data_IF_528545294834
#
_entry.id   IF_528545294834
#
_cell.length_a   1.000
_cell.length_b   1.000
_cell.length_c   1.000
_cell.angle_alpha   90.00
_cell.angle_beta   90.00
_cell.angle_gamma   90.00
#
_symmetry.space_group_name_H-M   'P 1'
#
loop_
_entity.id
_entity.type
_entity.pdbx_description
1 polymer ?
#
# COMPACT_ATOMS: atom_id res chain seq x y z
N UNK A 1 -6.60 13.81 -14.16
CA UNK A 1 -7.43 14.46 -13.24
C UNK A 1 -7.56 13.65 -11.46
N UNK A 2 -7.91 12.42 -11.37
CA UNK A 2 -8.09 11.68 -9.85
C UNK A 2 -6.94 11.98 -9.51
N UNK A 3 -5.61 11.91 -9.62
CA UNK A 3 -4.57 12.13 -8.95
C UNK A 3 -4.66 13.98 -8.52
N UNK A 4 -4.49 14.64 -9.50
CA UNK A 4 -4.58 16.04 -9.30
C UNK A 4 -5.27 16.45 -8.48
N UNK A 5 -6.66 15.78 -8.31
CA UNK A 5 -7.94 15.89 -6.86
C UNK A 5 -7.41 15.60 -5.91
N UNK A 6 -6.53 14.72 -6.09
CA UNK A 6 -6.51 13.95 -4.69
C UNK A 6 -5.20 14.78 -4.09
N UNK A 7 -3.98 15.29 -4.96
CA UNK A 7 -3.20 16.03 -4.69
C UNK A 7 -3.57 17.57 -3.95
N UNK A 8 -4.34 18.22 -4.66
CA UNK A 8 -4.89 19.06 -4.20
C UNK A 8 -5.54 19.11 -2.92
N UNK A 9 -6.82 18.39 -2.37
CA UNK A 9 -7.30 17.48 -1.36
C UNK A 9 -6.34 17.37 -0.07
N UNK A 10 -5.29 16.72 -0.51
CA UNK A 10 -4.00 16.46 0.53
C UNK A 10 -3.39 18.24 0.64
N UNK A 11 -2.91 18.54 -0.37
CA UNK A 11 -2.31 20.35 0.03
C UNK A 11 -3.04 20.92 1.15
N UNK A 12 -4.45 21.06 0.29
CA UNK A 12 -5.96 21.78 1.22
C UNK A 12 -5.65 20.96 2.29
N UNK A 13 -5.84 20.08 2.75
CA UNK A 13 -5.95 19.76 4.20
C UNK A 13 -4.64 20.15 4.92
N UNK A 14 -3.35 20.01 4.46
CA UNK A 14 -2.27 20.88 5.71
C UNK A 14 -2.10 22.43 5.45
N UNK A 15 -2.53 22.89 3.91
CA UNK A 15 -2.04 24.65 4.62
C UNK A 15 -3.18 25.48 4.20
N UNK A 16 -4.64 24.84 4.50
CA UNK A 16 -6.42 25.40 4.28
C UNK A 16 -6.41 26.62 3.38
N UNK A 17 -5.72 26.43 2.33
CA UNK A 17 -5.34 27.48 1.12
C UNK A 17 -7.28 27.23 0.34
N UNK A 18 -7.73 28.31 0.61
CA UNK A 18 -9.27 28.71 0.20
C UNK A 18 -8.88 29.03 -1.25
N UNK A 19 -7.93 28.78 -1.98
CA UNK A 19 -7.94 29.15 -3.08
C UNK A 19 -8.18 27.53 -4.26
N UNK A 20 -7.03 26.71 -3.24
CA UNK A 20 -7.54 25.50 -3.72
C UNK A 20 -9.20 24.87 -4.37
N UNK A 21 -9.72 25.22 -3.02
CA UNK A 21 -11.41 24.73 -2.86
C UNK A 21 -11.86 25.64 -4.22
N UNK A 22 -11.64 26.80 -5.00
CA UNK A 22 -12.47 27.17 -5.89
C UNK A 22 -11.85 26.20 -7.22
N UNK A 23 -10.48 25.68 -7.16
CA UNK A 23 -10.23 25.03 -8.52
C UNK A 23 -10.77 23.69 -8.19
N UNK A 24 -10.43 22.51 -7.24
CA UNK A 24 -11.11 21.80 -6.69
C UNK A 24 -12.67 21.79 -7.17
N UNK A 25 -13.58 22.54 -6.56
CA UNK A 25 -14.95 22.99 -7.16
C UNK A 25 -14.85 22.79 -8.56
N UNK A 26 -14.35 23.65 -9.23
CA UNK A 26 -13.91 23.69 -11.50
C UNK A 26 -13.85 21.99 -11.66
N UNK A 27 -13.39 21.64 -11.06
CA UNK A 27 -13.08 20.15 -11.64
C UNK A 27 -13.79 19.37 -11.21
N UNK A 28 -14.53 19.39 -10.40
CA UNK A 28 -15.76 18.47 -10.29
C UNK A 28 -16.49 19.18 -10.60
N UNK A 29 -17.41 20.25 -10.80
CA UNK A 29 -18.13 20.48 -11.41
C UNK A 29 -18.24 20.48 -12.78
N UNK A 30 -16.79 20.73 -13.49
CA UNK A 30 -16.84 19.86 -14.93
C UNK A 30 -16.48 18.59 -15.18
N UNK A 31 -16.20 17.53 -14.57
CA UNK A 31 -16.64 16.46 -14.11
C UNK A 31 -18.14 15.70 -14.47
N UNK A 32 -18.88 16.81 -13.72
CA UNK A 32 -20.16 15.98 -13.26
C UNK A 32 -21.02 16.39 -14.65
N UNK A 33 -20.65 17.62 -15.27
CA UNK A 33 -21.83 17.90 -16.61
C UNK A 33 -21.11 16.98 -17.59
N UNK A 34 -19.67 16.67 -17.43
CA UNK A 34 -19.37 15.40 -18.95
C UNK A 34 -20.17 14.25 -18.27
N UNK A 35 -20.68 13.84 -17.24
CA UNK A 35 -21.09 12.69 -16.55
C UNK A 35 -22.83 12.26 -17.22
N UNK A 36 -22.64 10.89 -17.62
CA UNK A 36 -24.24 11.30 -18.00
C UNK A 36 -24.73 9.96 -17.12
N UNK A 37 -26.45 10.30 -16.40
CA UNK A 37 -26.86 9.19 -15.28
C UNK A 37 -27.94 8.18 -15.99
N UNK A 38 -27.75 7.13 -15.38
CA UNK A 38 -28.42 6.08 -15.92
C UNK A 38 -28.82 5.18 -14.48
N UNK A 39 -30.11 6.10 -13.80
CA UNK A 39 -30.76 5.31 -12.82
C UNK A 39 -29.93 5.87 -11.56
N UNK A 40 -29.69 5.18 -10.82
CA UNK A 40 -28.76 5.64 -9.53
C UNK A 40 -27.17 5.46 -10.01
N UNK A 41 -26.83 4.82 -11.15
CA UNK A 41 -25.67 5.09 -11.61
C UNK A 41 -24.78 6.36 -12.41
N UNK A 42 -23.76 6.82 -12.64
CA UNK A 42 -23.03 7.63 -13.53
C UNK A 42 -22.71 7.15 -14.44
N UNK A 43 -22.03 7.57 -15.40
CA UNK A 43 -20.84 7.23 -16.20
C UNK A 43 -20.43 8.53 -16.99
N UNK A 44 -18.90 8.43 -17.63
CA UNK A 44 -18.71 9.78 -18.63
C UNK A 44 -19.04 8.99 -19.73
N UNK A 45 -19.26 9.90 -21.04
CA UNK A 45 -19.43 9.55 -22.14
C UNK A 45 -18.57 8.75 -23.07
N UNK A 46 -19.23 7.91 -23.88
CA UNK A 46 -18.02 7.13 -24.55
C UNK A 46 -17.33 7.77 -25.15
N UNK A 47 -17.17 8.92 -25.87
CA UNK A 47 -16.30 10.08 -26.39
C UNK A 47 -15.06 10.32 -25.77
N UNK A 48 -15.40 10.52 -24.15
CA UNK A 48 -14.10 10.74 -22.81
C UNK A 48 -13.37 9.67 -22.63
N UNK A 49 -14.33 8.08 -22.78
CA UNK A 49 -13.41 6.86 -22.62
C UNK A 49 -12.85 6.60 -23.91
N UNK A 50 -12.52 6.99 -24.96
CA UNK A 50 -12.41 5.82 -26.12
C UNK A 50 -10.72 5.97 -26.08
N UNK A 51 -10.14 7.06 -25.67
CA UNK A 51 -8.62 6.88 -25.70
C UNK A 51 -7.46 6.62 -24.46
N UNK A 52 -8.25 5.85 -23.43
CA UNK A 52 -8.11 5.14 -22.31
C UNK A 52 -7.68 4.01 -22.33
N UNK A 53 -5.84 3.35 -22.60
CA UNK A 53 -5.75 2.48 -22.90
C UNK A 53 -5.43 1.64 -21.33
N UNK A 54 -5.79 1.51 -20.15
CA UNK A 54 -5.95 1.05 -18.93
C UNK A 54 -7.47 0.39 -18.74
N UNK A 55 -8.67 0.51 -20.24
CA UNK A 55 -9.97 0.59 -19.95
C UNK A 55 -10.77 0.91 -19.05
N UNK A 56 -12.10 0.96 -19.63
CA UNK A 56 -13.28 2.00 -19.14
C UNK A 56 -13.11 2.44 -17.44
N UNK A 57 -12.91 0.84 -17.00
CA UNK A 57 -13.02 0.94 -15.20
C UNK A 57 -12.02 2.05 -14.53
N UNK A 58 -10.54 1.90 -15.16
CA UNK A 58 -10.25 3.33 -14.88
C UNK A 58 -10.64 4.69 -14.78
N UNK A 59 -11.13 5.35 -15.55
CA UNK A 59 -12.15 6.29 -15.05
C UNK A 59 -13.05 6.58 -13.25
N UNK A 60 -13.08 5.19 -12.62
CA UNK A 60 -13.50 4.98 -11.16
C UNK A 60 -12.61 5.49 -10.63
N UNK A 61 -11.20 5.57 -10.88
CA UNK A 61 -10.24 6.54 -9.97
C UNK A 61 -10.71 7.41 -9.02
N UNK A 62 -11.02 8.37 -9.88
CA UNK A 62 -12.02 9.13 -9.69
C UNK A 62 -13.26 9.31 -8.44
N UNK A 63 -13.60 8.22 -8.08
CA UNK A 63 -14.67 8.24 -6.70
C UNK A 63 -14.45 8.57 -5.82
N UNK A 64 -12.73 7.86 -5.08
CA UNK A 64 -12.28 8.04 -3.96
C UNK A 64 -11.91 9.90 -3.88
N UNK A 65 -11.18 10.31 -4.77
CA UNK A 65 -11.18 11.97 -4.02
C UNK A 65 -12.65 12.72 -4.72
N UNK A 66 -13.46 12.36 -5.26
CA UNK A 66 -14.79 12.92 -5.33
C UNK A 66 -15.66 12.85 -3.81
N UNK A 67 -15.38 12.13 -3.25
CA UNK A 67 -15.94 11.62 -1.89
C UNK A 67 -15.55 12.25 -1.06
N UNK A 68 -14.13 12.41 -0.83
CA UNK A 68 -13.22 12.59 -0.07
C UNK A 68 -13.75 14.64 0.29
N UNK A 69 -13.51 15.02 -1.02
CA UNK A 69 -13.92 16.50 -1.57
C UNK A 69 -15.46 16.81 -1.06
N UNK A 70 -16.53 15.82 -1.39
CA UNK A 70 -17.52 15.87 -0.30
C UNK A 70 -18.12 15.44 1.26
N UNK A 71 -17.35 14.92 1.80
CA UNK A 71 -16.69 14.99 2.96
C UNK A 71 -16.39 16.51 3.56
N UNK A 72 -15.21 16.73 2.92
CA UNK A 72 -14.84 17.98 3.51
C UNK A 72 -15.56 19.05 3.39
N UNK A 73 -16.38 19.45 1.72
CA UNK A 73 -16.84 20.55 1.50
C UNK A 73 -18.74 20.56 1.66
N UNK A 74 -19.04 19.28 1.99
CA UNK A 74 -20.60 19.01 1.50
C UNK A 74 -21.08 19.13 0.21
N UNK A 75 -20.46 18.54 -0.80
CA UNK A 75 -20.50 19.19 -2.12
C UNK A 75 -21.52 17.84 -2.92
N UNK A 76 -22.41 18.42 -3.29
CA UNK A 76 -23.37 17.22 -3.63
C UNK A 76 -23.57 16.89 -5.35
N UNK A 77 -22.29 17.99 -6.22
CA UNK A 77 -21.91 17.42 -7.48
C UNK A 77 -21.31 16.38 -7.08
N UNK A 78 -20.24 16.39 -6.59
CA UNK A 78 -18.93 15.31 -6.23
C UNK A 78 -19.23 13.97 -5.27
N UNK A 79 -20.71 14.36 -4.53
CA UNK A 79 -21.63 13.14 -3.98
C UNK A 79 -22.13 12.73 -4.94
N UNK A 80 -23.27 12.46 -5.81
CA UNK A 80 -24.06 12.11 -6.80
C UNK A 80 -22.83 11.92 -7.90
N UNK A 81 -21.36 12.12 -7.96
CA UNK A 81 -21.05 11.55 -9.08
C UNK A 81 -20.59 10.35 -9.04
N UNK A 82 -19.49 10.61 -7.58
CA UNK A 82 -18.71 9.50 -7.09
C UNK A 82 -19.39 8.49 -6.60
N UNK A 83 -20.75 8.23 -6.00
CA UNK A 83 -21.74 7.27 -5.31
C UNK A 83 -22.41 6.92 -7.19
N UNK A 84 -22.76 7.12 -8.00
CA UNK A 84 -23.52 7.26 -9.07
C UNK A 84 -21.69 6.13 -9.84
N UNK A 85 -20.76 6.94 -10.09
CA UNK A 85 -19.51 6.08 -10.60
C UNK A 85 -19.42 4.36 -9.40
N UNK A 86 -19.59 4.35 -8.61
CA UNK A 86 -19.32 3.26 -7.62
C UNK A 86 -20.35 2.12 -7.50
N UNK A 87 -21.48 2.40 -7.97
CA UNK A 87 -23.07 1.42 -8.44
C UNK A 87 -22.23 1.04 -10.36
N UNK A 88 -21.99 2.35 -10.90
CA UNK A 88 -22.02 1.90 -12.39
C UNK A 88 -20.44 0.92 -12.35
N UNK A 89 -19.60 1.03 -11.83
CA UNK A 89 -18.27 0.72 -12.33
C UNK A 89 -18.51 -1.20 -10.90
N UNK A 90 -19.82 -1.33 -10.29
CA UNK A 90 -19.98 -2.92 -10.12
C UNK A 90 -20.20 -3.35 -10.28
N UNK A 91 -21.65 -2.90 -11.09
CA UNK A 91 -22.99 -3.69 -11.22
C UNK A 91 -22.23 -4.69 -12.50
N UNK A 92 -22.86 -5.64 -12.69
CA UNK A 92 -22.55 -7.06 -13.12
C UNK A 92 -23.09 -6.72 -14.70
N UNK A 93 -24.15 -6.11 -14.94
CA UNK A 93 -24.28 -5.60 -16.28
C UNK A 93 -23.45 -4.85 -17.08
N UNK A 94 -22.47 -4.02 -16.68
CA UNK A 94 -21.56 -3.50 -16.80
C UNK A 94 -20.36 -4.35 -17.56
N UNK A 95 -19.87 -5.34 -17.16
CA UNK A 95 -19.21 -6.37 -17.84
C UNK A 95 -17.87 -6.00 -17.25
N UNK A 96 -17.78 -5.11 -16.24
CA UNK A 96 -16.35 -4.97 -15.66
C UNK A 96 -15.48 -6.13 -14.74
N UNK A 97 -16.36 -6.32 -13.73
CA UNK A 97 -16.40 -7.63 -12.90
C UNK A 97 -17.43 -8.57 -13.17
N UNK A 98 -17.00 -10.11 -12.91
CA UNK A 98 -17.87 -11.29 -13.10
C UNK A 98 -18.18 -11.38 -11.52
N UNK A 99 -19.58 -12.30 -11.43
CA UNK A 99 -19.82 -12.60 -10.24
C UNK A 99 -18.77 -13.09 -9.17
N UNK A 100 -17.59 -13.64 -9.62
CA UNK A 100 -16.63 -13.89 -8.20
C UNK A 100 -15.59 -13.03 -8.15
N UNK A 101 -15.97 -11.36 -8.60
CA UNK A 101 -15.11 -10.71 -8.41
C UNK A 101 -14.11 -10.16 -9.58
N UNK A 102 -13.76 -10.91 -10.24
CA UNK A 102 -12.51 -11.47 -11.06
C UNK A 102 -12.67 -10.01 -12.59
N UNK A 103 -11.58 -9.24 -12.58
CA UNK A 103 -11.78 -8.38 -13.82
C UNK A 103 -12.04 -9.28 -15.23
N UNK A 104 -12.87 -9.17 -15.79
CA UNK A 104 -13.21 -9.31 -17.41
C UNK A 104 -13.27 -8.41 -18.61
N UNK A 105 -13.00 -9.08 -19.39
CA UNK A 105 -13.22 -8.15 -20.96
C UNK A 105 -11.66 -7.60 -20.89
N UNK A 106 -11.64 -6.50 -21.47
CA UNK A 106 -10.33 -5.63 -21.51
C UNK A 106 -9.97 -4.53 -20.70
N UNK A 107 -10.33 -4.70 -19.51
CA UNK A 107 -10.27 -4.17 -18.01
C UNK A 107 -8.65 -4.65 -17.35
N UNK A 108 -8.04 -4.35 -16.95
CA UNK A 108 -7.09 -4.33 -16.69
C UNK A 108 -6.76 -4.51 -15.06
N UNK A 109 -6.22 -5.43 -14.62
CA UNK A 109 -6.09 -5.69 -13.15
C UNK A 109 -6.03 -4.79 -12.23
N UNK A 110 -4.94 -3.61 -12.53
CA UNK A 110 -4.79 -2.78 -11.84
C UNK A 110 -5.65 -1.60 -11.85
N UNK A 111 -6.85 -1.26 -13.02
CA UNK A 111 -7.34 -0.38 -12.81
C UNK A 111 -9.06 -1.57 -12.30
N UNK A 112 -9.25 -2.25 -11.86
CA UNK A 112 -10.22 -2.76 -10.91
C UNK A 112 -10.01 -2.49 -9.79
N UNK A 113 -8.36 -2.78 -9.03
CA UNK A 113 -8.35 -2.69 -7.99
C UNK A 113 -8.40 -0.98 -7.48
N UNK A 114 -7.71 -0.20 -8.37
CA UNK A 114 -8.15 0.98 -8.04
C UNK A 114 -8.96 2.01 -8.10
N UNK A 115 -10.47 1.38 -7.87
CA UNK A 115 -11.72 2.12 -7.79
C UNK A 115 -12.04 1.10 -6.50
N UNK A 116 -11.40 0.36 -5.96
CA UNK A 116 -11.83 0.06 -4.74
C UNK A 116 -12.28 0.90 -3.79
N UNK A 117 -11.30 1.54 -3.27
CA UNK A 117 -10.85 2.88 -2.10
C UNK A 117 -12.72 3.29 -2.07
N UNK A 118 -12.83 4.30 -3.38
CA UNK A 118 -14.15 4.69 -3.52
C UNK A 118 -15.16 3.84 -3.52
N UNK A 119 -15.26 2.71 -4.11
CA UNK A 119 -16.35 1.60 -3.55
C UNK A 119 -16.65 1.78 -2.37
N UNK A 120 -15.44 1.50 -1.72
CA UNK A 120 -15.68 1.06 -0.10
C UNK A 120 -16.26 2.63 0.76
N UNK A 121 -15.99 3.32 -0.16
CA UNK A 121 -16.37 4.74 0.91
C UNK A 121 -17.58 5.30 0.40
N UNK A 122 -18.23 4.87 -0.72
CA UNK A 122 -19.24 5.33 -1.04
C UNK A 122 -20.04 4.53 -0.70
N UNK A 123 -19.96 3.24 -0.26
CA UNK A 123 -20.87 2.33 0.28
C UNK A 123 -20.79 2.99 1.95
N UNK A 124 -20.29 3.29 2.14
CA UNK A 124 -20.13 3.61 3.56
C UNK A 124 -20.69 4.78 3.75
N UNK A 125 -20.80 5.96 3.02
CA UNK A 125 -21.30 7.13 2.77
C UNK A 125 -23.17 7.07 2.44
N UNK A 126 -23.78 6.14 2.08
CA UNK A 126 -24.61 5.80 1.38
C UNK A 126 -25.36 4.69 2.83
N UNK A 127 -24.59 4.16 3.34
CA UNK A 127 -25.35 3.32 4.02
C UNK A 127 -25.32 1.62 3.41
N UNK A 128 -24.70 1.78 1.95
CA UNK A 128 -25.66 0.14 1.56
C UNK A 128 -24.57 -0.67 1.70
N UNK A 129 -25.39 -2.04 3.03
CA UNK A 129 -24.84 -3.16 2.81
C UNK A 129 -23.90 -3.67 1.36
N UNK A 130 -24.82 -3.63 0.13
CA UNK A 130 -25.26 -4.41 -0.79
C UNK A 130 -23.70 -4.21 -1.95
N UNK A 131 -23.67 -2.98 -1.52
CA UNK A 131 -22.34 -1.92 -2.32
C UNK A 131 -21.49 -2.60 -1.81
N UNK A 132 -21.19 -2.37 -0.09
CA UNK A 132 -19.95 -2.64 0.82
C UNK A 132 -19.92 -4.10 0.58
N UNK A 133 -20.78 -4.95 0.56
CA UNK A 133 -20.55 -6.52 0.28
C UNK A 133 -20.03 -6.79 -1.17
N UNK A 134 -20.55 -6.47 -2.26
CA UNK A 134 -19.59 -6.14 -3.70
C UNK A 134 -17.93 -5.50 -3.58
N UNK A 135 -18.32 -4.54 -3.08
CA UNK A 135 -17.02 -4.06 -3.15
C UNK A 135 -15.70 -4.56 -2.27
N UNK A 136 -16.14 -5.13 -0.69
CA UNK A 136 -15.48 -6.38 -0.35
C UNK A 136 -15.08 -7.78 -1.15
N UNK A 137 -15.96 -8.04 -1.62
CA UNK A 137 -15.73 -9.19 -2.37
C UNK A 137 -14.83 -9.16 -3.74
N UNK A 138 -15.00 -7.82 -4.65
CA UNK A 138 -13.87 -7.81 -5.47
C UNK A 138 -12.66 -7.66 -4.89
N UNK A 139 -12.67 -6.83 -3.51
CA UNK A 139 -11.13 -7.01 -2.88
C UNK A 139 -11.07 -8.02 -2.39
N UNK A 140 -11.37 -9.73 -1.90
CA UNK A 140 -10.74 -10.18 -1.63
C UNK A 140 -10.39 -11.03 -2.62
N UNK A 141 -11.21 -11.33 -3.81
CA UNK A 141 -11.00 -11.79 -4.93
C UNK A 141 -9.65 -11.48 -5.46
N UNK A 142 -9.65 -10.01 -5.76
CA UNK A 142 -8.25 -9.36 -6.65
C UNK A 142 -7.01 -9.80 -5.83
N UNK A 143 -7.31 -9.40 -3.86
CA UNK A 143 -5.90 -9.58 -3.42
C UNK A 143 -5.86 -11.70 -3.23
N UNK A 144 -6.78 -12.05 -3.48
CA UNK A 144 -6.10 -13.53 -3.66
C UNK A 144 -4.99 -14.48 -5.00
N UNK A 145 -5.09 -13.55 -5.89
CA UNK A 145 -3.69 -13.26 -6.72
C UNK A 145 -2.50 -12.75 -5.82
N UNK A 146 -2.42 -11.99 -5.09
CA UNK A 146 -1.08 -11.18 -4.68
C UNK A 146 -0.84 -12.30 -3.52
N UNK A 147 0.37 -12.39 -3.61
CA UNK A 147 1.53 -13.19 -2.49
C UNK A 147 1.11 -12.40 -1.18
N UNK A 148 1.60 -13.01 -0.60
CA UNK A 148 1.84 -12.78 1.06
C UNK A 148 2.23 -11.39 1.50
N UNK A 149 3.29 -11.19 1.10
CA UNK A 149 4.72 -10.34 0.79
C UNK A 149 4.42 -9.05 0.03
N UNK A 150 2.91 -9.01 -1.20
CA UNK A 150 2.59 -8.12 -1.82
C UNK A 150 2.87 -8.07 -3.26
N UNK A 151 3.75 -9.26 -3.97
CA UNK A 151 3.83 -9.50 -5.29
C UNK A 151 2.26 -9.34 -5.70
N UNK A 152 1.70 -8.34 -7.02
CA UNK A 152 0.92 -8.59 -7.54
C UNK A 152 1.03 -8.57 -8.70
N UNK A 153 -0.31 -9.45 -9.33
CA UNK A 153 -0.56 -10.11 -11.38
C UNK A 153 0.61 -9.05 -12.06
N UNK A 154 0.05 -7.64 -11.79
CA UNK A 154 0.19 -6.63 -13.04
C UNK A 154 2.17 -6.14 -12.32
N UNK A 155 2.72 -5.68 -13.45
CA UNK A 155 4.51 -4.83 -13.27
C UNK A 155 4.35 -3.65 -12.72
N UNK A 156 3.38 -2.87 -11.94
CA UNK A 156 3.27 -1.86 -11.38
C UNK A 156 3.01 -2.54 -9.65
N UNK A 157 3.78 -3.10 -8.83
CA UNK A 157 3.64 -3.51 -8.01
C UNK A 157 3.48 -2.29 -6.48
N UNK A 158 3.83 -1.20 -6.82
CA UNK A 158 4.23 -0.47 -5.87
C UNK A 158 3.14 0.70 -5.89
N UNK A 159 1.89 0.73 -7.35
CA UNK A 159 0.96 1.48 -7.52
C UNK A 159 -0.24 0.10 -7.19
N UNK A 160 0.12 -0.82 -7.60
CA UNK A 160 -1.08 -1.51 -7.07
C UNK A 160 -1.12 -2.21 -5.21
N UNK A 161 -0.02 -1.93 -4.75
CA UNK A 161 -0.17 -1.92 -3.61
C UNK A 161 -0.83 -1.14 -2.85
N UNK A 162 -0.46 0.27 -3.30
CA UNK A 162 -0.84 1.25 -2.36
C UNK A 162 -2.66 1.27 -2.63
N UNK A 163 -3.50 1.06 -4.07
CA UNK A 163 -4.83 0.91 -4.31
C UNK A 163 -5.41 -0.43 -3.23
N UNK A 164 -4.61 -1.36 -3.15
CA UNK A 164 -4.91 -2.76 -2.04
C UNK A 164 -4.63 -2.38 -0.49
N UNK A 165 -3.83 -1.53 0.01
CA UNK A 165 -3.57 -0.86 0.63
C UNK A 165 -4.54 -0.32 1.41
N UNK A 166 -5.00 0.69 0.74
CA UNK A 166 -6.51 1.69 0.67
C UNK A 166 -7.54 1.10 1.13
N UNK A 167 -8.00 0.40 0.26
CA UNK A 167 -9.11 -0.27 0.03
C UNK A 167 -9.54 -1.95 1.31
N UNK A 168 -7.84 -1.78 2.02
CA UNK A 168 -8.25 -2.94 3.11
C UNK A 168 -7.98 -1.71 4.10
N UNK A 169 -7.75 -0.56 4.53
CA UNK A 169 -8.07 0.30 5.51
C UNK A 169 -9.01 0.31 5.90
N UNK A 170 -10.08 0.81 4.38
CA UNK A 170 -11.71 0.95 4.69
C UNK A 170 -12.28 -0.44 5.10
N UNK A 171 -11.63 -1.70 4.89
CA UNK A 171 -11.82 -3.21 5.32
C UNK A 171 -11.88 -3.23 7.04
N UNK A 172 -10.72 -2.62 7.50
CA UNK A 172 -10.12 -2.91 8.19
C UNK A 172 -10.74 -2.10 9.85
N UNK A 173 -11.21 -1.10 9.50
CA UNK A 173 -11.81 -0.14 10.20
C UNK A 173 -13.39 -0.67 10.11
N UNK A 174 -14.00 -1.42 9.21
CA UNK A 174 -15.50 -1.40 9.37
C UNK A 174 -15.75 -3.14 9.17
N UNK A 175 -15.13 -3.83 9.40
CA UNK A 175 -15.42 -5.43 9.33
C UNK A 175 -14.04 -6.26 10.32
N UNK A 176 -12.99 -6.16 10.14
CA UNK A 176 -12.41 -7.00 10.62
C UNK A 176 -10.74 -6.28 10.87
N UNK A 177 -10.33 -6.24 11.78
CA UNK A 177 -8.92 -5.56 12.22
C UNK A 177 -7.71 -6.80 11.52
N UNK A 178 -8.21 -7.65 11.13
CA UNK A 178 -7.01 -8.52 10.24
C UNK A 178 -6.62 -8.16 8.86
N UNK A 179 -7.71 -7.41 8.63
CA UNK A 179 -6.91 -6.96 7.04
C UNK A 179 -5.99 -5.89 7.40
N UNK A 180 -5.40 -5.39 8.66
CA UNK A 180 -4.22 -5.16 9.09
C UNK A 180 -3.26 -5.43 8.60
N UNK A 181 -3.51 -6.46 8.86
CA UNK A 181 -2.05 -7.67 8.46
C UNK A 181 -1.68 -7.90 7.32
N UNK A 182 -2.59 -8.00 6.28
CA UNK A 182 -2.52 -7.76 4.64
C UNK A 182 -1.99 -6.12 4.71
N UNK A 183 -2.15 -5.14 5.06
CA UNK A 183 -1.52 -3.85 4.78
C UNK A 183 0.28 -4.45 5.59
N UNK A 184 0.28 -4.33 6.80
CA UNK A 184 1.59 -4.91 7.27
C UNK A 184 2.38 -5.28 6.30
N UNK A 185 1.91 -6.64 5.73
CA UNK A 185 2.94 -7.21 4.88
C UNK A 185 3.66 -7.16 4.00
N UNK A 186 2.42 -6.18 3.08
CA UNK A 186 2.65 -5.25 1.92
C UNK A 186 3.90 -4.30 1.87
N UNK A 187 3.17 -3.58 3.09
CA UNK A 187 4.68 -2.21 3.07
C UNK A 187 5.44 -2.62 3.45
N UNK A 188 5.63 -3.71 4.70
CA UNK A 188 7.19 -4.19 5.09
C UNK A 188 8.16 -4.62 3.84
N UNK A 189 7.42 -5.24 3.27
CA UNK A 189 8.26 -6.13 2.29
C UNK A 189 7.49 -5.40 1.26
N UNK A 190 7.35 -5.81 -0.16
CA UNK A 190 7.26 -5.51 -0.83
C UNK A 190 7.21 -4.03 -1.51
N UNK A 191 6.62 -3.12 -0.58
CA UNK A 191 6.23 -1.85 -1.00
C UNK A 191 7.54 -0.79 -0.29
N UNK A 192 8.21 -1.39 0.19
CA UNK A 192 9.71 -0.94 1.36
C UNK A 192 10.73 -1.31 0.15
N UNK A 193 10.70 -2.31 0.24
CA UNK A 193 11.77 -2.77 -1.09
C UNK A 193 12.58 -2.40 -2.55
N UNK A 194 11.31 -1.85 -2.89
CA UNK A 194 10.97 -1.32 -4.28
C UNK A 194 12.03 0.19 -4.37
N UNK A 195 12.11 0.92 -2.54
CA UNK A 195 12.47 2.24 -2.58
C UNK A 195 14.16 1.95 -3.22
N UNK A 196 14.34 2.54 -4.18
CA UNK A 196 15.79 2.97 -4.85
C UNK A 196 16.36 3.46 -3.62
N UNK A 197 17.83 2.95 -2.79
CA UNK A 197 17.98 3.94 -1.48
C UNK A 197 19.58 4.55 -1.97
N UNK A 198 20.57 3.79 -3.15
CA UNK A 198 21.38 4.57 -3.01
C UNK A 198 21.87 3.96 -4.96
N UNK A 199 22.81 4.79 -5.11
CA UNK A 199 23.70 4.22 -6.52
C UNK A 199 24.66 3.34 -6.46
N UNK A 200 24.85 2.96 -5.39
CA UNK A 200 26.03 1.61 -5.18
C UNK A 200 25.27 0.35 -5.16
N UNK A 201 23.75 0.04 -4.76
CA UNK A 201 22.91 -0.71 -5.03
C UNK A 201 22.71 -1.11 -6.61
N UNK A 202 22.55 0.05 -7.12
CA UNK A 202 21.99 0.20 -8.88
C UNK A 202 23.22 -0.49 -9.67
N UNK A 203 24.41 -0.66 -9.35
CA UNK A 203 25.77 -0.29 -9.46
C UNK A 203 25.93 -1.83 -9.33
N UNK A 204 25.67 -2.03 -8.12
CA UNK A 204 25.62 -3.51 -7.71
C UNK A 204 25.01 -4.99 -8.50
N UNK A 205 23.72 -4.26 -8.59
CA UNK A 205 22.58 -4.92 -9.49
C UNK A 205 23.30 -5.12 -10.90
N UNK A 206 23.87 -4.14 -11.37
CA UNK A 206 23.93 -4.23 -13.26
C UNK A 206 24.98 -4.78 -13.05
N UNK A 207 26.13 -5.20 -12.26
CA UNK A 207 27.58 -6.18 -12.30
C UNK A 207 26.95 -7.80 -11.92
N UNK A 208 25.84 -7.80 -11.09
CA UNK A 208 25.38 -9.28 -11.01
C UNK A 208 24.45 -9.76 -11.97
N UNK A 209 23.72 -9.30 -12.80
CA UNK A 209 22.69 -9.80 -13.99
C UNK A 209 23.54 -9.73 -14.96
N UNK A 210 24.70 -8.98 -15.14
CA UNK A 210 25.89 -9.12 -16.60
C UNK A 210 25.74 -8.79 -17.85
N UNK A 211 25.17 -7.70 -17.68
CA UNK A 211 24.72 -6.93 -19.11
C UNK A 211 22.77 -6.92 -19.27
N UNK A 212 21.93 -5.85 -19.35
CA UNK A 212 20.71 -5.32 -19.94
C UNK A 212 21.41 -5.49 -21.55
N UNK A 213 20.59 -6.24 -21.88
CA UNK A 213 20.48 -6.07 -23.23
C UNK A 213 19.63 -5.25 -24.11
N UNK A 214 20.41 -4.68 -25.20
CA UNK A 214 19.60 -3.89 -25.91
C UNK A 214 18.22 -4.22 -26.23
N UNK A 215 17.80 -5.75 -26.08
CA UNK A 215 16.59 -5.76 -26.85
C UNK A 215 15.52 -5.36 -25.07
N UNK A 216 15.97 -5.68 -24.34
CA UNK A 216 15.43 -5.05 -22.80
C UNK A 216 15.62 -3.64 -22.63
N UNK A 217 16.38 -3.02 -23.28
CA UNK A 217 15.87 -1.67 -23.41
C UNK A 217 15.53 -0.73 -24.30
N UNK A 218 14.89 -1.68 -25.56
CA UNK A 218 14.33 -1.38 -26.44
C UNK A 218 12.86 -1.37 -26.48
N UNK A 219 12.43 -2.66 -25.09
CA UNK A 219 10.91 -2.81 -24.96
C UNK A 219 10.98 -1.63 -23.62
N UNK A 220 11.75 -1.21 -23.19
CA UNK A 220 11.36 -0.37 -21.67
C UNK A 220 11.15 1.18 -22.45
N UNK A 221 12.02 1.52 -23.45
CA UNK A 221 12.29 2.75 -24.10
C UNK A 221 10.98 3.26 -25.75
N UNK A 222 10.58 2.29 -26.04
CA UNK A 222 9.93 1.76 -27.56
C UNK A 222 10.66 1.98 -28.69
N UNK A 223 10.28 2.62 -29.59
CA UNK A 223 11.23 2.97 -30.61
C UNK A 223 12.19 3.73 -31.07
N UNK A 224 12.77 4.17 -29.86
CA UNK A 224 13.68 5.42 -29.74
C UNK A 224 14.89 4.35 -29.90
N UNK A 225 15.10 3.43 -30.50
CA UNK A 225 16.05 2.35 -30.71
C UNK A 225 17.16 2.77 -31.37
N UNK A 226 17.07 3.06 -32.50
CA UNK A 226 17.98 3.52 -33.05
C UNK A 226 19.50 4.65 -33.06
N UNK A 227 18.90 5.30 -31.78
CA UNK A 227 20.26 6.32 -31.12
C UNK A 227 20.52 5.48 -29.86
N UNK A 228 20.18 4.35 -29.29
CA UNK A 228 20.48 4.28 -28.04
C UNK A 228 21.64 3.23 -28.10
N UNK A 229 21.97 2.38 -29.28
CA UNK A 229 22.84 1.88 -29.11
C UNK A 229 24.28 2.30 -29.05
N UNK A 230 24.23 3.53 -29.57
CA UNK A 230 25.21 4.55 -29.28
C UNK A 230 25.42 5.43 -28.15
N UNK A 231 24.74 5.75 -27.53
CA UNK A 231 24.57 6.69 -26.37
C UNK A 231 25.93 5.69 -25.42
N UNK A 232 26.82 6.22 -24.77
CA UNK A 232 27.24 6.25 -23.82
C UNK A 232 26.69 6.13 -22.51
N UNK A 233 26.69 5.08 -21.81
CA UNK A 233 26.48 5.10 -20.36
C UNK A 233 26.65 6.06 -19.80
N UNK A 234 27.07 7.04 -19.39
CA UNK A 234 27.60 8.17 -18.91
C UNK A 234 26.20 8.97 -19.34
N UNK A 235 25.41 8.82 -20.50
CA UNK A 235 24.26 10.06 -20.54
C UNK A 235 23.38 10.12 -19.68
N UNK A 236 23.11 9.38 -19.30
CA UNK A 236 22.04 9.20 -18.05
C UNK A 236 22.45 9.93 -16.90
N UNK A 237 23.65 10.65 -17.13
CA UNK A 237 24.70 11.79 -16.21
C UNK A 237 23.94 11.17 -14.75
N UNK A 238 25.17 10.91 -14.17
CA UNK A 238 25.24 10.57 -12.42
C UNK A 238 24.32 11.58 -11.70
N UNK A 239 23.64 12.99 -12.07
CA UNK A 239 22.46 13.40 -11.51
C UNK A 239 21.10 12.85 -11.64
N UNK A 240 21.08 12.08 -12.70
CA UNK A 240 19.07 11.56 -12.76
C UNK A 240 19.48 10.15 -11.54
N UNK A 241 20.40 9.68 -11.35
CA UNK A 241 20.02 8.30 -10.03
C UNK A 241 20.48 9.14 -8.90
N UNK A 242 21.09 10.22 -8.53
CA UNK A 242 21.25 10.68 -7.32
C UNK A 242 19.68 11.43 -6.95
N UNK A 243 19.20 12.02 -7.86
CA UNK A 243 18.36 13.19 -7.55
C UNK A 243 17.09 11.87 -7.61
N UNK A 244 17.49 10.49 -8.44
CA UNK A 244 16.01 9.81 -7.86
C UNK A 244 16.33 9.08 -6.39
N UNK A 245 17.48 9.00 -5.71
CA UNK A 245 17.19 8.60 -4.55
C UNK A 245 16.22 8.40 -3.53
N UNK A 246 15.75 7.42 -2.85
CA UNK A 246 14.88 7.77 -2.67
C UNK A 246 13.13 7.53 -3.18
N UNK A 247 13.26 7.35 -4.27
CA UNK A 247 12.58 6.96 -4.86
C UNK A 247 11.91 5.50 -5.36
N UNK A 248 11.11 5.00 -5.57
CA UNK A 248 10.70 3.24 -5.83
C UNK A 248 10.28 3.28 -7.47
N UNK A 249 11.08 1.48 -7.33
CA UNK A 249 11.11 0.88 -8.55
C UNK A 249 9.59 0.70 -9.21
N UNK A 250 9.83 0.07 -10.34
CA UNK A 250 8.05 -0.49 -10.46
C UNK A 250 8.27 -2.11 -10.59
N UNK A 251 9.67 -2.81 -10.38
CA UNK A 251 9.41 -4.16 -10.83
C UNK A 251 9.62 -5.15 -9.15
N UNK A 252 9.08 -6.13 -9.44
CA UNK A 252 8.24 -7.24 -8.62
C UNK A 252 10.15 -7.29 -7.92
N UNK A 253 10.44 -7.89 -6.42
CA UNK A 253 11.62 -8.42 -6.01
C UNK A 253 11.59 -10.24 -6.46
N UNK A 254 9.70 -10.81 -7.08
CA UNK A 254 10.02 -11.89 -7.39
C UNK A 254 10.85 -12.22 -8.67
N UNK A 255 10.44 -11.15 -9.67
CA UNK A 255 11.40 -11.21 -10.85
C UNK A 255 12.52 -10.76 -10.55
N UNK A 256 13.77 -11.67 -10.89
CA UNK A 256 15.51 -11.30 -10.88
C UNK A 256 15.66 -10.06 -11.67
N UNK A 257 15.20 -9.03 -12.53
CA UNK A 257 15.47 -8.29 -13.24
C UNK A 257 14.98 -6.63 -12.46
N UNK A 258 16.24 -6.16 -12.43
CA UNK A 258 16.16 -4.54 -12.12
C UNK A 258 16.55 -4.02 -13.59
N UNK A 259 15.39 -3.23 -13.97
CA UNK A 259 15.70 -2.57 -15.33
C UNK A 259 15.72 -2.00 -15.18
N UNK A 260 17.39 -0.47 -14.78
CA UNK A 260 17.16 0.51 -15.33
C UNK A 260 16.41 1.63 -15.05
N UNK A 261 15.10 1.23 -15.90
CA UNK A 261 13.96 2.26 -16.69
C UNK A 261 12.87 2.14 -15.54
N UNK A 262 13.40 1.47 -14.58
CA UNK A 262 11.91 0.79 -13.44
C UNK A 262 11.76 2.22 -12.39
N UNK A 263 12.43 3.27 -12.38
CA UNK A 263 11.89 4.34 -11.44
C UNK A 263 10.85 5.11 -12.41
N UNK A 264 9.47 5.17 -11.94
CA UNK A 264 8.70 5.81 -12.50
C UNK A 264 8.32 6.98 -10.97
N UNK A 265 7.33 7.97 -11.75
CA UNK A 265 6.64 9.04 -10.70
C UNK A 265 5.79 8.39 -9.93
N UNK A 266 5.06 7.98 -11.21
CA UNK A 266 3.52 7.19 -10.46
C UNK A 266 3.83 6.44 -9.24
N UNK A 267 5.21 5.64 -9.29
CA UNK A 267 5.01 4.54 -8.51
C UNK A 267 5.87 5.05 -7.30
N UNK A 268 6.64 6.07 -7.41
CA UNK A 268 7.17 6.66 -6.27
C UNK A 268 5.77 7.55 -5.20
N UNK A 269 4.83 8.04 -5.92
CA UNK A 269 4.01 8.38 -5.31
C UNK A 269 2.97 7.59 -4.32
N UNK A 270 2.84 6.68 -5.34
CA UNK A 270 1.87 5.89 -5.15
C UNK A 270 2.75 4.92 -3.83
N UNK A 271 3.97 4.60 -3.68
CA UNK A 271 4.86 4.43 -2.60
C UNK A 271 4.24 5.00 -1.32
N UNK A 272 4.81 6.38 -1.42
CA UNK A 272 5.19 7.57 0.02
C UNK A 272 3.49 7.77 0.06
N UNK A 273 2.44 7.15 -0.44
CA UNK A 273 1.35 7.38 -0.47
C UNK A 273 0.76 6.46 0.48
N UNK A 274 1.28 4.96 0.17
CA UNK A 274 1.18 3.82 1.30
C UNK A 274 1.74 3.90 2.83
N UNK A 275 3.32 4.46 2.46
CA UNK A 275 3.53 4.75 3.96
C UNK A 275 2.69 6.11 4.78
N UNK A 276 2.26 7.10 4.42
CA UNK A 276 1.19 8.34 4.86
C UNK A 276 0.17 7.77 4.81
N UNK A 277 -0.72 6.92 4.54
CA UNK A 277 -1.98 6.12 4.79
C UNK A 277 -1.40 5.20 6.05
N UNK A 278 -0.49 4.16 5.99
CA UNK A 278 -0.08 3.45 7.27
C UNK A 278 0.03 3.98 8.71
N UNK A 279 0.97 5.53 8.46
CA UNK A 279 1.33 6.52 9.83
C UNK A 279 0.13 7.00 10.11
N UNK A 280 -0.83 7.60 9.55
CA UNK A 280 -2.01 7.46 9.70
C UNK A 280 -3.01 6.63 10.79
N UNK A 281 -2.37 5.32 10.11
CA UNK A 281 -3.47 4.41 11.09
C UNK A 281 -2.52 3.75 11.91
N UNK A 282 -1.47 4.06 12.47
CA UNK A 282 -0.09 3.69 13.20
C UNK A 282 -1.19 3.38 14.36
N UNK A 283 -1.28 5.25 15.15
CA UNK A 283 -1.57 4.91 15.99
C UNK A 283 -3.49 5.84 15.90
N UNK A 284 -4.68 4.97 16.22
CA UNK A 284 -5.45 5.65 16.05
C UNK A 284 -6.35 6.26 17.14
N UNK A 285 -6.66 7.76 17.46
CA UNK A 285 -6.85 8.29 19.01
C UNK A 285 -8.64 8.07 18.91
N UNK A 286 -8.86 7.00 19.92
CA UNK A 286 -10.34 6.93 20.95
C UNK A 286 -10.66 7.67 21.66
N UNK A 287 -11.70 7.29 22.02
CA UNK A 287 -12.16 8.18 23.32
C UNK A 287 -11.96 8.41 24.36
N UNK A 288 -11.42 7.43 24.59
CA UNK A 288 -10.63 6.44 26.52
C UNK A 288 -9.36 6.56 26.12
N UNK A 289 -8.39 6.71 24.76
CA UNK A 289 -6.95 6.60 24.40
C UNK A 289 -6.58 6.11 23.07
N UNK A 290 -5.96 5.64 22.64
CA UNK A 290 -5.84 4.77 21.11
C UNK A 290 -5.31 3.59 21.46
N UNK A 291 -5.79 3.11 19.81
CA UNK A 291 -5.31 1.67 19.37
C UNK A 291 -4.16 2.10 18.77
N UNK A 292 -3.42 1.16 18.73
CA UNK A 292 -1.72 0.93 17.66
C UNK A 292 -1.99 -0.31 16.91
N UNK A 293 -2.33 0.09 15.95
CA UNK A 293 -2.44 -1.03 14.26
C UNK A 293 -1.04 -1.66 13.87
N UNK A 294 0.00 -1.23 14.11
CA UNK A 294 1.05 -1.65 13.19
C UNK A 294 2.46 -1.57 14.35
N UNK A 295 3.02 -2.57 14.02
CA UNK A 295 4.48 -2.34 14.83
C UNK A 295 5.70 -2.04 14.49
N UNK A 296 5.54 -0.70 14.34
CA UNK A 296 6.93 -0.15 13.66
C UNK A 296 7.50 0.33 14.59
N UNK A 297 8.40 1.25 14.39
CA UNK A 297 9.10 2.41 15.32
C UNK A 297 8.32 3.52 14.70
N UNK A 298 7.39 4.63 15.64
CA UNK A 298 7.27 5.60 15.26
C UNK A 298 6.36 6.33 16.13
N UNK A 299 6.21 7.78 16.16
CA UNK A 299 6.39 8.55 17.23
C UNK A 299 4.98 9.85 17.08
N UNK A 300 4.12 10.37 17.56
CA UNK A 300 3.29 10.95 17.36
C UNK A 300 2.80 11.88 19.11
N UNK A 301 1.87 12.64 19.26
CA UNK A 301 1.48 13.67 20.20
C UNK A 301 0.47 12.11 21.22
N UNK A 302 0.41 11.17 20.49
CA UNK A 302 0.16 10.17 21.61
C UNK A 302 0.64 9.07 22.26
N UNK A 303 1.48 8.78 21.11
CA UNK A 303 2.78 7.66 22.19
C UNK A 303 3.95 7.60 21.15
N UNK A 304 5.01 7.11 21.72
CA UNK A 304 5.85 6.47 21.25
C UNK A 304 5.96 5.03 20.84
N UNK A 305 6.15 4.51 19.84
CA UNK A 305 6.43 3.21 19.36
C UNK A 305 7.86 2.92 19.32
N UNK A 306 8.36 1.20 19.95
CA UNK A 306 9.38 1.62 19.40
C UNK A 306 9.41 -0.39 19.39
N UNK A 307 9.75 -0.88 17.47
CA UNK A 307 9.96 -2.20 17.19
C UNK A 307 11.14 -2.32 17.13
N UNK A 308 11.14 -3.94 17.36
CA UNK A 308 12.71 -4.53 17.05
C UNK A 308 12.19 -5.71 16.60
N UNK A 309 11.72 -5.92 15.80
CA UNK A 309 12.01 -6.82 14.62
C UNK A 309 12.44 -6.64 13.54
N UNK A 310 12.97 -7.31 13.12
CA UNK A 310 12.94 -8.67 12.53
C UNK A 310 14.28 -9.58 13.67
N UNK A 311 14.38 -8.52 14.38
CA UNK A 311 15.34 -9.21 15.02
C UNK A 311 15.67 -9.34 16.46
N UNK A 312 14.32 -8.93 17.15
CA UNK A 312 13.72 -9.66 18.46
C UNK A 312 12.20 -9.27 18.61
N UNK A 313 11.73 -10.22 19.33
CA UNK A 313 10.34 -10.46 19.20
C UNK A 313 9.66 -9.41 20.53
N UNK A 314 9.90 -8.23 20.22
CA UNK A 314 9.72 -7.13 20.97
C UNK A 314 9.06 -5.69 20.53
N UNK A 315 8.35 -5.23 21.09
CA UNK A 315 7.70 -3.93 20.90
C UNK A 315 7.50 -3.40 22.15
N UNK A 316 7.12 -2.22 21.90
CA UNK A 316 7.05 -1.32 23.20
C UNK A 316 6.51 -0.22 22.76
N UNK A 317 5.58 0.49 24.05
CA UNK A 317 4.85 1.57 23.44
C UNK A 317 4.81 2.30 25.06
N UNK A 318 5.26 3.70 24.42
CA UNK A 318 5.33 4.87 25.70
C UNK A 318 4.27 5.57 25.33
N UNK A 319 3.20 5.92 26.11
CA UNK A 319 2.11 7.14 25.99
C UNK A 319 2.83 7.82 26.77
N UNK A 320 2.35 9.20 25.78
CA UNK A 320 2.85 10.89 26.09
C UNK A 320 2.04 11.55 26.98
N UNK A 321 1.00 10.56 27.39
CA UNK A 321 -0.46 11.09 28.18
C UNK A 321 -0.84 10.44 28.82
N UNK A 322 -1.47 10.53 30.64
CA UNK A 322 -2.25 9.73 30.53
C UNK A 322 -3.61 9.00 30.25
N UNK A 323 -3.27 7.85 30.06
CA UNK A 323 -4.08 6.97 28.93
C UNK A 323 -5.13 6.07 29.32
N UNK A 324 -6.62 6.08 29.50
CA UNK A 324 -7.08 4.92 30.17
C UNK A 324 -7.57 3.92 29.53
N UNK A 325 -6.75 3.56 28.03
CA UNK A 325 -7.36 2.31 27.56
C UNK A 325 -6.77 2.62 26.52
N UNK A 326 -5.39 1.57 26.34
CA UNK A 326 -4.81 1.22 24.99
C UNK A 326 -4.80 0.15 24.42
N UNK A 327 -5.07 -0.05 22.92
CA UNK A 327 -5.21 -1.09 22.66
C UNK A 327 -4.32 -1.62 21.78
N UNK A 328 -3.35 -2.49 21.72
CA UNK A 328 -2.13 -2.97 20.69
C UNK A 328 -2.66 -4.59 19.56
N UNK A 329 -3.03 -4.37 18.52
CA UNK A 329 -3.12 -4.98 17.87
C UNK A 329 -2.10 -6.28 17.95
N UNK A 330 -3.28 -7.55 17.63
CA UNK A 330 -2.20 -8.61 17.99
C UNK A 330 -2.11 -9.31 16.76
N UNK A 331 -0.81 -9.38 15.87
CA UNK A 331 -0.89 -9.94 14.65
C UNK A 331 -0.83 -11.12 14.21
N UNK A 332 -0.38 -11.68 13.39
CA UNK A 332 -0.97 -13.53 13.03
C UNK A 332 -0.18 -14.48 13.71
N UNK A 333 1.32 -13.84 13.99
CA UNK A 333 2.74 -14.70 14.20
C UNK A 333 2.76 -14.16 15.73
N UNK A 334 1.89 -13.70 16.67
CA UNK A 334 2.40 -13.27 18.24
C UNK A 334 1.29 -14.94 18.32
N UNK A 335 2.39 -15.98 19.01
CA UNK A 335 1.45 -16.28 19.94
C UNK A 335 0.93 -16.26 21.21
N UNK A 336 -0.61 -16.12 21.38
CA UNK A 336 -1.24 -15.19 22.27
C UNK A 336 -1.12 -16.06 24.02
N UNK A 337 -0.55 -16.94 24.04
CA UNK A 337 -0.49 -18.26 24.77
C UNK A 337 1.17 -17.91 25.42
N UNK A 338 2.12 -17.30 24.63
CA UNK A 338 3.50 -16.73 24.66
C UNK A 338 3.92 -15.64 25.18
N UNK A 339 2.49 -14.37 24.43
CA UNK A 339 2.97 -13.29 24.73
C UNK A 339 3.10 -12.59 26.11
N UNK A 340 3.87 -12.31 27.13
CA UNK A 340 3.87 -11.75 28.34
C UNK A 340 4.31 -9.99 27.79
N UNK A 341 3.58 -9.19 28.41
CA UNK A 341 3.80 -7.99 29.35
C UNK A 341 4.16 -7.42 30.02
N UNK A 342 5.45 -6.47 30.29
CA UNK A 342 6.19 -6.08 31.25
C UNK A 342 5.91 -4.33 31.16
N UNK A 343 6.10 -3.95 32.57
CA UNK A 343 6.14 -2.77 32.58
C UNK A 343 6.90 -2.17 34.18
N UNK A 344 7.81 -1.25 33.65
CA UNK A 344 8.83 -1.03 35.01
C UNK A 344 9.47 -1.79 35.13
N UNK A 345 9.20 -3.49 34.42
CA UNK A 345 10.40 -4.24 34.60
C UNK A 345 9.38 -5.54 35.40
N UNK A 346 8.18 -5.29 35.75
CA UNK A 346 6.82 -6.36 36.26
C UNK A 346 6.04 -6.70 35.06
N UNK A 347 5.97 -8.00 35.38
CA UNK A 347 4.96 -8.33 34.43
C UNK A 347 3.62 -8.05 34.46
N UNK A 348 2.82 -7.65 33.84
CA UNK A 348 1.16 -7.15 34.28
C UNK A 348 0.10 -7.74 33.12
N UNK A 349 -0.58 -8.10 34.19
CA UNK A 349 -1.89 -8.73 33.36
C UNK A 349 -2.69 -8.09 32.28
N UNK A 350 -3.28 -8.39 31.25
CA UNK A 350 -3.62 -7.78 30.65
C UNK A 350 -5.05 -9.06 29.92
N UNK A 351 -5.73 -8.43 29.34
CA UNK A 351 -6.87 -8.58 28.45
C UNK A 351 -6.57 -8.40 27.09
N UNK A 352 -7.45 -9.61 26.76
CA UNK A 352 -7.63 -9.70 25.20
C UNK A 352 -9.02 -9.38 24.51
N UNK A 353 -9.32 -8.41 23.60
CA UNK A 353 -10.48 -8.35 23.30
C UNK A 353 -10.84 -8.06 21.59
N UNK A 354 -11.27 -9.35 21.04
CA UNK A 354 -11.24 -9.43 19.50
C UNK A 354 -9.37 -9.89 19.44
N UNK A 355 -8.87 -8.96 18.51
CA UNK A 355 -7.60 -9.05 17.88
C UNK A 355 -7.06 -7.78 18.53
N UNK A 356 -6.85 -7.51 19.64
CA UNK A 356 -6.22 -6.58 20.77
C UNK A 356 -5.79 -6.99 21.99
N UNK A 357 -4.53 -6.79 22.31
CA UNK A 357 -4.63 -6.77 23.26
C UNK A 357 -4.84 -5.13 24.15
N UNK A 358 -5.14 -5.55 25.35
CA UNK A 358 -5.93 -4.11 25.98
C UNK A 358 -5.09 -3.60 27.62
N UNK A 359 -4.39 -2.45 27.50
CA UNK A 359 -4.29 -2.33 28.58
C UNK A 359 -4.97 -1.02 29.25
N UNK A 360 -4.89 -0.95 30.27
CA UNK A 360 -5.79 -0.02 31.19
C UNK A 360 -5.03 0.96 31.58
N UNK A 361 -5.32 2.18 32.46
CA UNK A 361 -4.70 2.99 33.52
C UNK A 361 -3.78 3.29 32.84
N UNK A 362 -2.84 3.82 31.57
CA UNK A 362 -1.38 3.71 31.25
C UNK A 362 -0.92 5.12 31.86
N UNK A 363 0.01 5.46 32.45
CA UNK A 363 0.66 6.80 32.95
C UNK A 363 1.16 7.27 31.74
N UNK A 364 1.78 8.66 31.98
CA UNK A 364 2.36 9.43 31.03
C UNK A 364 4.24 8.71 30.81
N UNK A 365 4.77 8.32 29.86
CA UNK A 365 6.02 8.27 29.82
C UNK A 365 6.20 6.60 30.73
N UNK A 366 5.08 5.80 30.89
CA UNK A 366 5.09 4.44 31.23
C UNK A 366 5.45 3.33 30.22
N UNK A 367 6.66 2.79 30.18
CA UNK A 367 7.04 1.82 28.98
C UNK A 367 6.17 0.83 29.61
N UNK A 368 5.31 0.32 28.43
CA UNK A 368 4.77 -0.92 28.08
C UNK A 368 5.49 -1.77 26.87
N UNK A 369 6.23 -2.88 27.75
CA UNK A 369 6.80 -4.07 26.75
C UNK A 369 6.21 -4.92 26.52
N UNK A 370 6.31 -5.77 25.18
CA UNK A 370 5.35 -6.95 24.97
C UNK A 370 6.92 -7.35 24.64
N UNK A 371 6.22 -9.01 24.83
CA UNK A 371 7.51 -9.96 24.63
C UNK A 371 6.74 -11.27 23.73
N UNK A 372 7.39 -11.49 22.40
CA UNK A 372 6.88 -13.18 22.07
C UNK A 372 7.99 -13.66 21.53
N UNK A 373 7.54 -14.86 21.17
CA UNK A 373 8.19 -15.38 20.66
C UNK A 373 9.06 -14.99 18.70
N UNK A 374 9.89 -14.63 18.34
CA UNK A 374 9.74 -14.49 16.59
C UNK A 374 11.07 -15.60 16.11
N UNK A 375 10.30 -16.59 15.66
CA UNK A 375 10.33 -17.72 14.93
C UNK A 375 10.78 -17.68 13.91
N UNK A 376 11.56 -18.13 13.10
CA UNK A 376 11.59 -18.35 11.36
C UNK A 376 10.68 -18.96 10.79
N UNK A 377 9.68 -19.31 9.99
CA UNK A 377 9.03 -20.05 9.00
C UNK A 377 9.22 -19.74 7.42
N UNK A 378 8.75 -20.71 6.65
CA UNK A 378 8.54 -21.19 5.65
C UNK A 378 7.19 -21.43 4.65
N UNK A 379 6.56 -20.39 3.69
CA UNK A 379 5.51 -19.98 3.14
C UNK A 379 5.91 -20.33 1.76
N UNK A 380 4.92 -21.32 0.94
CA UNK A 380 4.94 -21.72 -0.49
C UNK A 380 4.04 -20.20 -0.79
N UNK A 381 3.88 -19.73 -2.27
CA UNK A 381 3.54 -18.68 -2.33
C UNK A 381 3.11 -18.87 -3.79
N UNK A 382 2.01 -18.37 -4.28
CA UNK A 382 1.88 -18.70 -5.92
C UNK A 382 1.74 -16.95 -6.42
N UNK A 383 3.08 -17.01 -7.76
CA UNK A 383 3.30 -15.76 -7.92
C UNK A 383 2.61 -15.53 -8.96
N UNK A 384 1.09 -15.24 -9.34
CA UNK A 384 0.68 -14.96 -10.77
C UNK A 384 1.14 -13.57 -11.63
N UNK A 385 1.12 -13.44 -13.02
CA UNK A 385 1.28 -12.34 -13.78
C UNK A 385 0.15 -12.20 -14.78
N UNK A 386 -0.63 -10.89 -15.33
CA UNK A 386 -1.45 -10.59 -15.96
C UNK A 386 -0.54 -10.99 -17.51
N UNK A 387 -1.66 -11.60 -18.08
CA UNK A 387 -2.14 -12.12 -19.20
C UNK A 387 -2.84 -11.56 -20.08
N UNK A 388 -2.92 -10.94 -21.18
CA UNK A 388 -4.22 -9.87 -21.61
C UNK A 388 -5.05 -9.37 -20.70
N UNK A 389 -4.65 -9.03 -19.43
CA UNK A 389 -5.72 -8.70 -17.99
C UNK A 389 -5.84 -9.72 -17.67
N UNK A 390 -5.40 -10.87 -17.52
CA UNK A 390 -5.71 -11.87 -16.84
C UNK A 390 -4.77 -12.36 -16.00
N UNK A 391 -5.02 -12.91 -14.31
CA UNK A 391 -4.17 -12.55 -13.59
C UNK A 391 -3.83 -14.33 -13.87
N UNK A 392 -3.06 -14.97 -14.30
CA UNK A 392 -2.31 -16.25 -14.76
C UNK A 392 -1.01 -17.03 -13.99
N UNK A 393 -1.32 -17.90 -13.08
CA UNK A 393 -0.55 -18.21 -12.67
C UNK A 393 1.05 -18.72 -13.68
N UNK A 394 2.24 -18.24 -12.71
CA UNK A 394 3.28 -18.10 -13.47
C UNK A 394 3.89 -19.72 -12.67
N UNK A 395 4.35 -19.24 -11.30
CA UNK A 395 5.68 -19.83 -10.48
C UNK A 395 5.38 -20.07 -8.81
N UNK A 396 5.67 -20.96 -8.31
CA UNK A 396 5.64 -20.91 -7.02
C UNK A 396 7.25 -20.60 -6.16
N UNK A 397 7.44 -19.97 -5.20
CA UNK A 397 7.93 -18.98 -4.48
C UNK A 397 7.83 -20.00 -3.04
N UNK A 398 9.06 -20.61 -2.87
CA UNK A 398 9.19 -20.82 -0.96
C UNK A 398 9.89 -19.14 0.01
N UNK A 399 9.30 -18.82 0.78
CA UNK A 399 9.37 -17.79 1.35
C UNK A 399 10.02 -17.68 2.48
N UNK A 400 10.96 -17.29 3.41
CA UNK A 400 11.43 -17.19 4.98
C UNK A 400 10.93 -16.42 5.53
N UNK A 401 10.06 -16.22 6.20
CA UNK A 401 9.41 -15.31 7.11
C UNK A 401 9.97 -15.36 8.70
N UNK A 402 10.31 -13.87 9.29
CA UNK A 402 10.50 -13.56 10.97
C UNK A 402 9.30 -12.57 11.26
N UNK A 403 8.59 -13.37 11.84
CA UNK A 403 7.39 -12.67 12.14
C UNK A 403 6.61 -11.83 11.06
N UNK A 404 6.51 -11.20 10.43
CA UNK A 404 5.58 -10.44 9.12
C UNK A 404 6.74 -9.80 8.01
N UNK A 405 7.79 -10.13 8.74
CA UNK A 405 9.17 -9.28 7.73
C UNK A 405 9.57 -11.13 6.57
N UNK A 406 10.06 -10.43 5.43
CA UNK A 406 10.39 -11.39 4.34
C UNK A 406 12.04 -11.38 4.86
N UNK A 407 12.64 -12.15 4.87
CA UNK A 407 13.98 -12.56 5.17
C UNK A 407 14.87 -12.82 4.02
N UNK A 408 14.44 -14.03 3.11
CA UNK A 408 14.55 -14.33 1.63
C UNK A 408 13.67 -15.03 0.80
N UNK A 409 14.08 -15.69 -0.28
CA UNK A 409 13.51 -15.96 -0.97
C UNK A 409 14.15 -17.08 -1.59
N UNK A 410 13.44 -18.14 -1.56
CA UNK A 410 14.24 -19.43 -1.41
C UNK A 410 14.55 -20.08 -2.94
N UNK A 411 13.39 -20.11 -3.70
CA UNK A 411 13.29 -20.81 -4.86
C UNK A 411 13.59 -19.78 -5.82
N UNK A 412 14.71 -19.57 -6.18
CA UNK A 412 14.52 -18.94 -7.79
C UNK A 412 15.74 -19.47 -8.06
N UNK A 413 15.24 -19.57 -9.87
CA UNK A 413 16.21 -19.89 -10.82
C UNK A 413 17.79 -19.94 -10.93
N UNK A 414 18.32 -19.24 -9.14
CA UNK A 414 19.81 -18.56 -9.19
C UNK A 414 20.26 -19.52 -8.28
N UNK A 415 21.69 -20.04 -8.71
CA UNK A 415 21.84 -21.00 -7.10
C UNK A 415 22.24 -20.12 -5.82
N UNK A 416 21.94 -18.87 -5.52
CA UNK A 416 21.90 -18.02 -4.25
C UNK A 416 20.90 -17.31 -3.99
N UNK A 417 19.93 -18.13 -2.94
CA UNK A 417 18.93 -16.88 -2.61
C UNK A 417 18.85 -15.77 -2.68
N UNK A 418 17.66 -14.93 -3.04
CA UNK A 418 18.02 -13.35 -2.76
C UNK A 418 17.50 -13.44 -1.46
N UNK A 419 18.80 -12.99 -1.02
CA UNK A 419 18.42 -11.81 0.24
C UNK A 419 17.52 -10.27 0.42
N UNK A 420 15.91 -10.53 0.19
CA UNK A 420 15.33 -9.78 0.20
C UNK A 420 15.54 -8.33 0.81
N UNK A 421 16.34 -8.46 2.07
CA UNK A 421 16.23 -7.21 3.09
C UNK A 421 17.50 -6.39 2.48
N UNK A 422 17.35 -5.72 1.59
CA UNK A 422 18.71 -4.46 1.92
C UNK A 422 18.76 -3.89 2.86
N UNK A 423 18.23 -3.62 4.04
CA UNK A 423 18.52 -3.12 5.40
C UNK A 423 18.59 -3.89 6.29
N UNK A 424 18.76 -5.31 6.04
CA UNK A 424 19.42 -6.04 6.96
C UNK A 424 20.65 -7.02 6.44
N UNK A 425 21.21 -5.70 5.89
CA UNK A 425 22.66 -6.36 5.78
C UNK A 425 23.69 -6.46 7.36
N UNK A 426 24.33 -7.44 7.64
CA UNK A 426 25.33 -7.17 9.09
C UNK A 426 25.55 -5.33 9.17
N UNK A 427 26.15 -4.45 8.18
CA UNK A 427 26.33 -3.14 8.52
C UNK A 427 24.82 -2.51 8.81
N UNK A 428 24.05 -2.82 9.20
CA UNK A 428 22.45 -2.20 10.14
C UNK A 428 22.28 -2.79 11.32
N UNK A 429 23.11 -3.66 11.65
CA UNK A 429 22.76 -3.99 13.51
C UNK A 429 23.63 -3.15 14.10
N UNK A 430 23.85 -1.81 13.68
CA UNK A 430 24.11 -0.78 15.26
C UNK A 430 23.58 -1.44 16.52
N UNK A 431 24.30 -2.11 16.99
CA UNK A 431 24.90 -2.37 18.63
C UNK A 431 23.02 -2.67 19.15
N UNK A 432 22.36 -3.21 18.74
CA UNK A 432 20.95 -3.61 19.59
C UNK A 432 20.31 -2.08 19.39
N UNK A 433 20.68 -0.77 18.90
CA UNK A 433 19.49 -0.22 19.08
C UNK A 433 18.15 -0.04 18.03
N UNK A 434 17.48 0.03 18.31
CA UNK A 434 15.89 0.62 17.19
C UNK A 434 16.41 1.42 16.48
N UNK A 435 16.35 1.14 15.11
CA UNK A 435 16.23 2.54 14.67
C UNK A 435 14.69 3.49 14.94
N UNK A 436 15.05 4.64 15.39
CA UNK A 436 14.61 5.70 15.68
C UNK A 436 13.68 6.47 14.55
N UNK A 437 12.88 6.31 14.07
CA UNK A 437 12.10 7.29 13.23
C UNK A 437 11.48 8.51 13.89
N UNK A 438 11.95 9.59 13.83
CA UNK A 438 11.06 10.37 14.63
C UNK A 438 10.36 10.94 13.58
N UNK A 439 9.33 11.75 13.92
CA UNK A 439 8.08 12.13 13.06
C UNK A 439 8.43 12.41 12.18
N UNK A 440 9.19 13.28 11.55
CA UNK A 440 9.12 13.44 10.16
C UNK A 440 9.95 11.96 9.61
N UNK A 441 9.32 11.81 8.60
CA UNK A 441 9.27 10.91 7.73
C UNK A 441 10.32 10.86 6.81
N UNK A 442 11.56 10.41 7.61
CA UNK A 442 12.62 10.02 7.54
C UNK A 442 12.89 8.63 7.09
N UNK A 443 12.14 8.53 6.15
CA UNK A 443 12.34 6.65 5.18
C UNK A 443 13.72 6.60 4.87
#
# INVERSE_FOLDING_TARGET
>A
QSRALHALLYWYMEEQDERLVHIMKKMVDTLFHMSHQFGNQRMFAPEVIRDIGMGAIALGEIIDPLLKFDELFGDENARTLGVGLAYYCTDLSTGFFDENGDVVGNQLYRSGISILSGVLRAARLTQDASLFARGKQIHDRLSSYVTRYGSTPCTEPACSNMELIYSAIHLAETVDASYYEQIDRYVRNQTKEAQFLTKSEWHRELAHEGRITGEEFRWVFGNYSDTLDTLPYDYYGDDVLDKSEGGFLWTDFSEHRFVPASLMLCCSGHAMRSFHLVAEKMIHPTIQGFDVNFHYSFENEYAELISYEPFEGKFVVIPKKCTQKIRVRIPEYWEKTKLQIFSEGAEILFKIEGNYVVIQNAEAGQEIQFKYPLESYITEENVYRNINSIPCFQFKVRVEWKGNTVIRLLDHCSENPKMIYKHVSNDYIYGGKPLKVSGHINW
#
